data_IF_596988651171
#
_entry.id   IF_596988651171
#
_cell.length_a   1.000
_cell.length_b   1.000
_cell.length_c   1.000
_cell.angle_alpha   90.00
_cell.angle_beta   90.00
_cell.angle_gamma   90.00
#
_symmetry.space_group_name_H-M   'P 1'
#
loop_
_entity.id
_entity.type
_entity.pdbx_description
1 polymer ?
#
# COMPACT_ATOMS: atom_id res chain seq x y z
N UNK A 1 -66.57 1.35 63.76
CA UNK A 1 -65.63 0.93 63.48
C UNK A 1 -64.96 1.71 62.59
N UNK A 2 -63.40 1.66 62.32
CA UNK A 2 -62.69 2.11 61.09
C UNK A 2 -62.24 1.16 60.36
N UNK A 3 -61.08 1.89 59.16
CA UNK A 3 -60.90 2.49 58.38
C UNK A 3 -61.23 2.87 57.12
N UNK A 4 -60.30 3.69 56.41
CA UNK A 4 -60.51 3.99 54.94
C UNK A 4 -59.53 3.46 54.13
N UNK A 5 -59.96 3.53 52.94
CA UNK A 5 -59.27 3.40 51.65
C UNK A 5 -59.67 3.50 50.14
N UNK A 6 -59.54 3.30 49.42
CA UNK A 6 -58.73 4.61 48.49
C UNK A 6 -58.59 3.86 46.86
N UNK A 7 -58.36 5.05 46.04
CA UNK A 7 -58.19 5.23 44.89
C UNK A 7 -57.59 4.05 43.43
N UNK A 8 -57.79 4.26 42.40
CA UNK A 8 -57.69 3.94 41.20
C UNK A 8 -56.44 2.82 41.06
N UNK A 9 -57.18 1.74 39.84
CA UNK A 9 -55.81 1.22 39.74
C UNK A 9 -55.53 1.51 37.62
N UNK A 10 -54.97 2.17 37.43
CA UNK A 10 -55.07 2.19 35.79
C UNK A 10 -54.07 1.10 35.24
N UNK A 11 -54.50 0.42 33.79
CA UNK A 11 -54.22 -0.50 33.07
C UNK A 11 -52.14 -0.24 33.35
N UNK A 12 -51.52 -1.42 33.55
CA UNK A 12 -50.22 -1.22 33.11
C UNK A 12 -49.74 -1.86 31.38
N UNK A 13 -48.88 -0.98 31.88
CA UNK A 13 -48.05 -0.87 30.12
C UNK A 13 -47.50 -1.90 30.44
N UNK A 14 -47.02 -2.88 28.60
CA UNK A 14 -45.51 -3.85 29.44
C UNK A 14 -44.39 -3.17 29.23
N UNK A 15 -43.41 -3.35 30.37
CA UNK A 15 -42.04 -3.48 30.48
C UNK A 15 -41.60 -3.75 29.25
N UNK A 16 -40.74 -2.06 28.30
CA UNK A 16 -39.99 -2.79 27.20
C UNK A 16 -38.99 -2.79 28.47
N UNK A 17 -37.86 -3.64 27.68
CA UNK A 17 -36.18 -3.37 28.48
C UNK A 17 -35.40 -2.02 27.17
N UNK A 18 -34.68 -1.25 28.05
CA UNK A 18 -34.36 -0.41 26.59
C UNK A 18 -33.29 -1.23 26.17
N UNK A 19 -33.11 -0.76 24.62
CA UNK A 19 -32.39 -1.12 23.65
C UNK A 19 -31.20 -0.82 24.02
N UNK A 20 -29.55 -1.49 23.07
CA UNK A 20 -28.74 -0.93 23.53
C UNK A 20 -28.84 0.42 23.25
N UNK A 21 -27.75 1.10 24.20
CA UNK A 21 -27.74 2.37 23.79
C UNK A 21 -26.66 2.69 23.34
N UNK A 22 -26.70 3.32 22.06
CA UNK A 22 -25.80 3.95 20.55
C UNK A 22 -25.19 4.62 21.30
N UNK A 23 -24.50 4.38 22.12
CA UNK A 23 -23.17 5.53 22.50
C UNK A 23 -22.45 5.84 21.35
N UNK A 24 -22.47 7.06 20.60
CA UNK A 24 -22.16 7.93 19.41
C UNK A 24 -20.57 8.46 20.39
N UNK A 25 -19.45 7.80 20.36
CA UNK A 25 -18.01 7.98 20.84
C UNK A 25 -18.17 8.64 19.23
N UNK A 26 -17.84 9.77 19.50
CA UNK A 26 -16.86 10.76 18.33
C UNK A 26 -15.94 9.94 17.69
N UNK A 27 -16.03 10.03 16.38
CA UNK A 27 -14.58 9.92 15.47
C UNK A 27 -13.50 10.94 14.96
N UNK A 28 -12.39 10.51 15.21
CA UNK A 28 -11.57 12.14 14.60
C UNK A 28 -10.70 11.15 13.81
N UNK A 29 -11.24 11.55 12.84
CA UNK A 29 -10.41 11.31 11.12
C UNK A 29 -8.34 12.03 11.22
N UNK A 30 -7.95 11.52 11.22
CA UNK A 30 -6.79 11.74 10.82
C UNK A 30 -5.87 11.52 9.52
N UNK A 31 -5.49 12.27 8.64
CA UNK A 31 -4.22 12.09 7.43
C UNK A 31 -2.68 11.75 8.51
N UNK A 32 -2.40 11.14 7.89
CA UNK A 32 -0.90 10.20 8.58
C UNK A 32 0.40 10.91 7.95
N UNK A 33 -0.17 12.55 8.54
CA UNK A 33 0.91 13.90 7.64
C UNK A 33 2.08 13.82 8.79
N UNK A 34 3.16 13.52 8.84
CA UNK A 34 4.33 15.01 9.28
C UNK A 34 4.89 14.69 10.43
N UNK A 35 5.89 14.04 9.86
CA UNK A 35 7.80 14.20 10.97
C UNK A 35 8.43 13.23 10.14
N UNK A 36 9.78 13.41 9.77
CA UNK A 36 10.93 12.76 9.70
C UNK A 36 11.70 11.73 10.92
N UNK A 37 10.90 10.62 11.18
CA UNK A 37 11.67 9.43 11.21
C UNK A 37 10.93 8.20 11.98
N UNK A 38 11.40 7.01 11.63
CA UNK A 38 10.69 5.81 11.73
C UNK A 38 9.79 5.25 11.10
N UNK A 39 10.06 4.47 10.22
CA UNK A 39 9.05 3.46 9.57
C UNK A 39 8.73 2.34 10.53
N UNK A 40 7.76 0.98 9.68
CA UNK A 40 6.84 0.35 10.40
C UNK A 40 6.27 -0.69 9.90
N UNK A 41 5.11 -2.04 9.12
CA UNK A 41 4.67 -3.02 10.81
C UNK A 41 3.45 -2.87 10.82
N UNK A 42 2.17 -3.32 9.35
CA UNK A 42 0.73 -3.78 9.60
C UNK A 42 0.39 -4.65 11.26
N UNK A 43 -0.64 -4.01 11.87
CA UNK A 43 -0.80 -4.40 13.34
C UNK A 43 -1.89 -5.87 13.23
N UNK A 44 -1.59 -6.74 13.54
CA UNK A 44 -1.91 -8.26 13.83
C UNK A 44 -2.63 -8.27 14.62
N UNK A 45 -3.89 -8.79 15.55
CA UNK A 45 -4.35 -9.17 16.56
C UNK A 45 -3.97 -10.99 17.09
N UNK A 46 -3.60 -11.76 16.30
CA UNK A 46 -3.50 -12.89 16.51
C UNK A 46 -2.28 -12.85 16.68
N UNK A 47 -2.13 -14.28 17.60
CA UNK A 47 -0.58 -15.10 18.05
C UNK A 47 0.59 -13.86 18.92
N UNK A 48 1.74 -13.87 19.11
CA UNK A 48 2.30 -12.98 19.87
C UNK A 48 2.24 -11.21 19.66
N UNK A 49 2.23 -11.60 18.16
CA UNK A 49 1.86 -10.39 17.16
C UNK A 49 3.15 -10.01 16.33
N UNK A 50 4.51 -11.13 16.27
CA UNK A 50 5.58 -11.15 15.32
C UNK A 50 5.64 -11.59 14.39
N UNK A 51 4.34 -12.25 13.91
CA UNK A 51 4.53 -13.46 13.06
C UNK A 51 3.86 -12.56 11.61
N UNK A 52 3.70 -13.55 10.36
CA UNK A 52 3.16 -12.53 9.01
C UNK A 52 3.71 -11.85 8.67
N UNK A 53 5.22 -11.89 8.54
CA UNK A 53 6.15 -11.13 8.50
C UNK A 53 7.12 -11.70 6.68
N UNK A 54 6.29 -12.85 5.91
CA UNK A 54 6.72 -13.54 4.74
C UNK A 54 5.43 -14.09 4.63
N UNK A 55 4.89 -13.48 2.72
CA UNK A 55 4.13 -13.93 1.73
C UNK A 55 3.31 -15.38 2.66
N UNK A 56 1.99 -15.17 2.46
CA UNK A 56 1.40 -16.60 2.29
C UNK A 56 1.31 -16.99 2.06
N UNK A 57 0.65 -18.85 1.93
CA UNK A 57 1.19 -20.21 1.27
C UNK A 57 0.70 -19.83 -0.34
N UNK A 58 0.02 -19.19 -0.65
CA UNK A 58 -0.82 -18.53 -1.66
C UNK A 58 -0.63 -16.77 -2.15
N UNK A 59 0.55 -16.28 -2.26
CA UNK A 59 0.44 -14.85 -2.04
C UNK A 59 -0.43 -14.00 -2.88
N UNK A 60 -0.89 -13.02 -2.66
CA UNK A 60 -2.19 -12.00 -3.12
C UNK A 60 -0.82 -10.98 -3.68
N UNK A 61 0.33 -11.12 -3.23
CA UNK A 61 1.19 -9.77 -3.40
C UNK A 61 2.03 -8.92 -2.81
N UNK A 62 2.34 -9.66 -1.40
CA UNK A 62 3.60 -9.47 -0.67
C UNK A 62 4.72 -9.30 -1.09
N UNK A 63 5.23 -9.83 -1.65
CA UNK A 63 6.40 -9.26 -2.36
C UNK A 63 6.07 -8.55 -2.96
N UNK A 64 5.11 -8.12 -3.83
CA UNK A 64 5.13 -6.65 -4.56
C UNK A 64 5.05 -5.40 -3.38
N UNK A 65 4.63 -5.54 -1.80
CA UNK A 65 4.63 -4.33 -1.34
C UNK A 65 5.93 -3.83 -0.78
N UNK A 66 6.60 -3.26 -1.13
CA UNK A 66 7.81 -2.20 -0.81
C UNK A 66 7.79 -1.44 0.12
N UNK A 67 9.08 -0.86 0.69
CA UNK A 67 8.78 0.15 1.43
C UNK A 67 9.46 1.42 0.94
N UNK A 68 8.36 2.32 0.79
CA UNK A 68 8.85 3.82 0.54
C UNK A 68 9.27 4.98 1.73
N UNK A 69 10.19 5.38 2.05
CA UNK A 69 10.27 6.27 2.74
C UNK A 69 10.07 5.97 4.57
N UNK A 70 10.05 4.67 4.30
CA UNK A 70 10.03 4.26 5.53
C UNK A 70 8.34 3.65 5.67
N UNK A 71 7.68 4.61 5.46
CA UNK A 71 5.98 3.96 4.52
C UNK A 71 5.80 2.94 4.16
N UNK A 72 5.37 2.67 3.04
CA UNK A 72 4.85 1.67 1.78
C UNK A 72 4.62 1.81 0.62
N UNK A 73 4.88 1.31 -0.22
CA UNK A 73 4.25 1.16 -1.77
C UNK A 73 4.01 -0.18 -2.26
N UNK A 74 3.21 -0.14 -3.05
CA UNK A 74 2.54 -1.64 -4.15
C UNK A 74 3.51 -1.16 -5.30
N UNK A 75 4.38 -2.48 -5.93
CA UNK A 75 4.51 -2.64 -7.46
C UNK A 75 3.28 -3.12 -8.37
N UNK A 76 3.32 -2.56 -9.14
CA UNK A 76 1.84 -3.20 -10.15
C UNK A 76 2.27 -3.85 -10.86
N UNK A 77 3.15 -2.77 -12.00
CA UNK A 77 3.36 -4.06 -13.17
C UNK A 77 4.28 -2.76 -14.19
N UNK A 78 5.12 -3.03 -14.81
CA UNK A 78 5.94 -2.39 -15.67
C UNK A 78 6.56 -0.83 -15.26
N UNK A 79 7.23 -1.16 -14.00
CA UNK A 79 8.37 -0.07 -13.32
C UNK A 79 7.04 0.73 -12.35
N UNK A 80 6.11 0.97 -12.65
CA UNK A 80 5.06 1.37 -11.71
C UNK A 80 4.33 1.23 -10.55
N UNK A 81 5.03 1.81 -9.18
CA UNK A 81 4.56 1.81 -7.93
C UNK A 81 3.35 2.94 -8.02
N UNK A 82 2.43 2.40 -7.07
CA UNK A 82 1.51 2.89 -6.21
C UNK A 82 1.47 3.07 -4.99
N UNK A 83 1.08 4.41 -4.30
CA UNK A 83 1.01 4.69 -3.08
C UNK A 83 0.14 5.50 -2.50
N UNK A 84 0.11 6.03 -1.29
CA UNK A 84 -0.80 7.71 -0.41
C UNK A 84 -0.12 8.67 -1.06
N UNK A 85 -0.62 9.41 -1.73
CA UNK A 85 0.60 10.81 -2.16
C UNK A 85 0.80 11.32 -1.23
N UNK A 86 0.22 11.45 0.11
CA UNK A 86 1.60 11.75 1.81
C UNK A 86 2.32 10.86 1.85
N UNK A 87 3.14 9.92 1.27
CA UNK A 87 4.17 9.39 1.36
C UNK A 87 4.98 10.23 0.26
N UNK A 88 4.36 10.33 -1.27
CA UNK A 88 5.24 10.95 -2.04
C UNK A 88 6.41 9.80 -2.90
N UNK A 89 6.59 10.21 -3.81
CA UNK A 89 7.94 9.38 -5.38
C UNK A 89 8.74 9.70 -3.91
N UNK A 90 9.51 8.35 -3.76
CA UNK A 90 11.06 7.76 -3.20
C UNK A 90 11.43 6.65 -3.58
N UNK A 91 12.77 6.23 -3.37
CA UNK A 91 12.97 5.17 -3.64
C UNK A 91 11.97 3.86 -2.68
N UNK A 92 12.31 2.94 -3.53
CA UNK A 92 11.10 1.35 -2.68
C UNK A 92 12.28 0.56 -2.60
N UNK A 93 12.04 -0.30 -1.24
CA UNK A 93 12.61 -1.64 -1.35
C UNK A 93 12.05 -2.82 -1.42
N UNK A 94 12.29 -3.56 -2.38
CA UNK A 94 11.37 -4.59 -2.83
C UNK A 94 12.55 -5.67 -3.16
N UNK A 95 11.92 -7.34 -2.00
CA UNK A 95 12.84 -7.84 -1.86
C UNK A 95 14.11 -7.67 -1.29
N UNK A 96 14.69 -6.44 -0.86
CA UNK A 96 15.72 -6.35 -0.36
C UNK A 96 16.65 -5.44 -1.49
N UNK A 97 16.57 -5.28 -2.63
CA UNK A 97 17.10 -4.01 -3.30
C UNK A 97 16.21 -2.72 -3.59
N UNK A 98 17.09 -1.90 -3.51
CA UNK A 98 16.50 -0.79 -3.45
C UNK A 98 16.57 -0.17 -5.07
N UNK A 99 15.09 0.23 -5.61
CA UNK A 99 14.86 1.27 -6.83
C UNK A 99 14.80 2.34 -6.96
N UNK A 100 15.24 3.20 -7.73
CA UNK A 100 15.36 4.82 -7.87
C UNK A 100 14.07 5.06 -8.67
N UNK A 101 13.38 6.22 -7.93
CA UNK A 101 12.43 6.56 -9.27
C UNK A 101 12.90 7.14 -10.19
N UNK A 102 11.78 7.06 -11.61
CA UNK A 102 12.42 7.90 -12.93
C UNK A 102 12.11 9.43 -12.98
N UNK A 103 12.74 10.40 -12.86
CA UNK A 103 12.51 11.58 -12.53
C UNK A 103 11.14 12.57 -13.34
N UNK A 104 10.60 12.93 -12.79
CA UNK A 104 9.24 13.59 -12.80
C UNK A 104 8.08 12.68 -13.59
N UNK A 105 8.18 10.74 -13.20
CA UNK A 105 6.67 10.05 -13.03
C UNK A 105 5.96 10.25 -12.50
N UNK A 106 6.48 10.95 -11.00
CA UNK A 106 4.78 11.57 -10.26
C UNK A 106 3.73 11.51 -10.78
N UNK A 107 2.71 11.06 -11.12
CA UNK A 107 1.25 11.12 -11.26
C UNK A 107 0.59 10.98 -10.11
N UNK A 108 -0.31 12.23 -9.50
CA UNK A 108 -1.19 12.37 -8.83
C UNK A 108 -2.53 12.08 -8.98
N UNK A 109 -3.27 10.97 -8.86
CA UNK A 109 -4.37 10.73 -9.26
C UNK A 109 -5.57 11.71 -9.05
N UNK A 110 -6.35 11.83 -10.08
CA UNK A 110 -7.82 12.90 -9.77
C UNK A 110 -8.98 12.21 -9.70
N UNK A 111 -9.55 13.22 -9.21
CA UNK A 111 -11.06 12.78 -9.10
C UNK A 111 -11.70 13.37 -10.18
N UNK A 112 -12.58 12.86 -11.07
CA UNK A 112 -13.93 13.55 -12.09
C UNK A 112 -13.65 14.61 -11.89
N UNK A 113 -14.38 15.58 -10.68
CA UNK A 113 -14.39 16.67 -10.12
C UNK A 113 -13.11 17.78 -10.46
N UNK A 114 -12.07 17.12 -11.07
CA UNK A 114 -10.86 18.02 -11.00
C UNK A 114 -9.63 17.89 -9.42
N UNK A 115 -10.88 17.44 -8.32
CA UNK A 115 -9.93 17.63 -7.20
C UNK A 115 -8.78 16.31 -7.32
N UNK A 116 -8.06 16.41 -6.49
CA UNK A 116 -6.90 15.11 -6.72
C UNK A 116 -7.46 14.01 -5.53
N UNK A 117 -7.22 12.93 -5.52
CA UNK A 117 -6.66 11.73 -4.23
C UNK A 117 -5.72 11.80 -3.51
N UNK A 118 -5.59 11.02 -2.53
CA UNK A 118 -4.23 10.62 -1.35
C UNK A 118 -3.91 9.95 -2.05
N UNK A 119 -3.93 9.65 -3.52
CA UNK A 119 -3.40 8.26 -4.31
C UNK A 119 -2.45 8.91 -5.40
N UNK A 120 -1.08 8.27 -5.33
CA UNK A 120 0.24 8.74 -6.30
C UNK A 120 0.67 7.48 -7.42
N UNK A 121 1.03 7.62 -8.15
CA UNK A 121 1.99 6.43 -9.10
C UNK A 121 3.02 7.36 -9.00
N UNK A 122 4.30 6.46 -9.53
CA UNK A 122 5.54 6.92 -9.73
C UNK A 122 6.20 5.35 -10.35
N UNK A 123 6.77 5.62 -11.22
CA UNK A 123 7.91 5.03 -12.25
C UNK A 123 9.39 4.61 -11.41
N UNK A 124 9.71 3.56 -11.45
CA UNK A 124 10.91 3.11 -11.01
C UNK A 124 11.91 2.80 -12.18
N UNK A 125 13.54 3.13 -12.19
CA UNK A 125 13.93 2.92 -13.16
C UNK A 125 14.43 1.53 -13.31
N UNK A 126 14.97 0.94 -14.62
CA UNK A 126 15.62 0.06 -15.10
C UNK A 126 16.59 -0.73 -13.95
N UNK A 127 16.78 -1.71 -13.78
CA UNK A 127 15.79 -2.96 -14.62
C UNK A 127 14.72 -3.41 -13.70
N UNK A 128 13.98 -3.71 -14.38
CA UNK A 128 12.63 -3.58 -13.42
C UNK A 128 12.26 -4.78 -12.47
N UNK A 129 11.64 -5.15 -11.29
CA UNK A 129 11.60 -5.67 -10.19
C UNK A 129 11.22 -7.53 -10.93
N UNK A 130 11.67 -8.37 -10.36
CA UNK A 130 11.80 -9.96 -10.98
C UNK A 130 9.99 -9.82 -9.99
N UNK A 131 9.35 -9.58 -10.25
CA UNK A 131 7.79 -9.61 -9.62
C UNK A 131 6.60 -10.13 -10.52
N UNK A 132 5.82 -10.98 -9.96
CA UNK A 132 4.42 -10.73 -11.08
C UNK A 132 3.63 -9.65 -11.06
N UNK A 133 2.89 -8.82 -12.23
CA UNK A 133 2.15 -8.16 -12.43
C UNK A 133 1.03 -8.65 -11.67
N UNK A 134 0.35 -7.28 -10.75
CA UNK A 134 -0.95 -7.50 -9.77
C UNK A 134 -1.94 -6.96 -10.89
N UNK A 135 -3.18 -7.79 -11.06
CA UNK A 135 -4.57 -7.52 -11.14
C UNK A 135 -4.85 -6.37 -10.46
N UNK A 136 -5.49 -4.99 -11.19
CA UNK A 136 -6.24 -4.31 -10.46
C UNK A 136 -8.22 -5.11 -10.40
N UNK A 137 -8.77 -4.46 -9.48
CA UNK A 137 -9.94 -4.42 -8.55
C UNK A 137 -10.95 -4.83 -10.50
N UNK A 138 -11.61 -5.66 -10.60
CA UNK A 138 -12.21 -5.84 -11.48
C UNK A 138 -14.00 -5.71 -11.46
N UNK A 139 -14.10 -5.63 -9.84
CA UNK A 139 -15.50 -5.31 -9.69
C UNK A 139 -15.53 -4.17 -8.88
N UNK A 140 -16.40 -3.46 -7.72
CA UNK A 140 -16.96 -3.04 -6.73
C UNK A 140 -16.89 -3.19 -5.75
N UNK A 141 -16.03 -2.29 -4.70
CA UNK A 141 -16.17 -3.43 -3.13
C UNK A 141 -17.18 -3.51 -2.65
N UNK A 142 -17.06 -4.39 -2.17
CA UNK A 142 -19.09 -4.85 -1.33
C UNK A 142 -18.17 -5.16 0.65
N UNK A 143 -19.30 -4.72 0.90
CA UNK A 143 -19.58 -4.84 2.69
C UNK A 143 -19.57 -6.31 2.65
N UNK A 144 -18.75 -6.89 3.85
CA UNK A 144 -18.39 -8.18 4.13
C UNK A 144 -17.02 -8.99 3.75
N UNK A 145 -16.84 -8.62 2.52
CA UNK A 145 -15.73 -9.51 1.54
C UNK A 145 -14.68 -9.19 2.66
N UNK A 146 -13.97 -10.23 2.68
CA UNK A 146 -12.26 -10.58 3.34
C UNK A 146 -11.27 -10.16 2.40
N UNK A 147 -10.22 -9.08 2.90
CA UNK A 147 -9.30 -8.70 2.46
C UNK A 147 -8.00 -9.35 3.24
N UNK A 148 -6.92 -9.19 2.34
CA UNK A 148 -5.71 -9.72 2.85
C UNK A 148 -5.18 -7.78 2.81
N UNK A 149 -4.53 -7.26 4.21
CA UNK A 149 -4.09 -6.05 4.11
C UNK A 149 -2.01 -6.32 4.32
N UNK A 150 -1.80 -5.25 3.52
CA UNK A 150 -0.26 -5.77 3.77
C UNK A 150 0.25 -4.50 3.83
N UNK A 151 0.96 -3.82 4.50
CA UNK A 151 1.92 -2.63 4.86
C UNK A 151 3.03 -2.51 5.42
N UNK A 152 3.35 -1.45 5.87
CA UNK A 152 4.47 -0.82 6.80
C UNK A 152 3.86 -0.21 8.27
N UNK A 153 3.04 0.00 9.08
CA UNK A 153 2.74 0.73 10.10
C UNK A 153 3.46 -0.03 11.64
N UNK A 154 2.91 0.41 12.64
CA UNK A 154 3.23 0.06 13.81
C UNK A 154 3.39 -1.42 14.64
N UNK A 155 4.90 -2.02 14.35
CA UNK A 155 4.43 -3.03 15.29
C UNK A 155 3.62 -3.34 16.68
N UNK A 156 3.12 -4.51 16.98
CA UNK A 156 2.66 -4.81 17.73
C UNK A 156 3.35 -4.37 19.25
N UNK A 157 2.79 -4.15 20.27
CA UNK A 157 3.16 -3.61 21.38
C UNK A 157 2.59 -4.51 22.93
N UNK A 158 2.24 -4.46 23.36
CA UNK A 158 1.37 -5.00 25.07
C UNK A 158 -0.21 -4.35 24.77
N UNK A 159 -0.51 -5.40 25.20
CA UNK A 159 -2.19 -5.87 25.52
C UNK A 159 -2.33 -4.09 26.15
N UNK A 160 -3.63 -3.83 26.35
CA UNK A 160 -3.73 -2.43 26.40
C UNK A 160 -5.69 -2.84 26.59
N UNK A 161 -6.33 -1.69 27.41
CA UNK A 161 -7.98 -1.55 27.21
C UNK A 161 -7.99 0.03 27.52
N UNK A 162 -9.16 0.31 26.78
CA UNK A 162 -10.11 2.21 27.36
C UNK A 162 -11.02 1.65 26.39
N UNK A 163 -12.05 2.74 27.44
CA UNK A 163 -13.23 2.35 27.53
C UNK A 163 -14.15 1.19 27.85
N UNK A 164 -14.02 0.03 27.82
CA UNK A 164 -14.41 -1.27 27.87
C UNK A 164 -13.93 -1.51 26.40
N UNK A 165 -13.62 -1.44 25.59
CA UNK A 165 -12.41 -1.98 24.76
C UNK A 165 -11.40 -2.19 24.93
N UNK A 166 -10.85 -3.28 24.18
CA UNK A 166 -9.37 -4.06 24.51
C UNK A 166 -8.91 -4.41 23.08
N UNK A 167 -7.10 -3.93 23.03
CA UNK A 167 -6.61 -3.87 21.99
C UNK A 167 -4.81 -3.88 22.22
N UNK A 168 -4.30 -2.97 21.67
CA UNK A 168 -2.94 -3.36 21.83
C UNK A 168 -2.27 -1.72 21.80
N UNK A 169 -1.12 -1.45 22.58
CA UNK A 169 -0.22 -0.72 22.31
C UNK A 169 0.35 -0.69 21.37
N UNK A 170 0.94 0.30 20.49
CA UNK A 170 2.03 0.22 19.54
C UNK A 170 3.44 -0.28 20.17
N UNK A 171 4.07 -1.05 19.45
CA UNK A 171 5.85 -1.16 19.74
C UNK A 171 6.38 -0.70 19.15
N UNK A 172 7.90 -0.84 19.77
CA UNK A 172 8.90 -0.28 18.86
C UNK A 172 9.31 -1.00 17.00
N UNK A 173 9.55 -0.11 15.93
CA UNK A 173 10.29 -0.60 14.95
C UNK A 173 9.06 -0.92 14.37
N UNK A 174 9.66 -1.75 13.30
CA UNK A 174 9.24 -1.53 12.02
C UNK A 174 9.34 -3.02 11.21
N UNK A 175 8.56 -3.83 9.95
CA UNK A 175 8.81 -5.09 9.90
C UNK A 175 7.43 -5.23 8.96
N UNK A 176 7.53 -5.30 7.87
CA UNK A 176 6.43 -5.51 6.51
C UNK A 176 5.66 -6.52 7.00
N UNK A 177 4.21 -6.27 7.19
CA UNK A 177 3.33 -7.65 7.49
C UNK A 177 2.12 -7.64 6.30
N UNK A 178 1.65 -8.75 6.80
CA UNK A 178 0.24 -9.22 6.33
C UNK A 178 -1.12 -9.31 7.34
N UNK A 179 -2.18 -8.59 7.37
CA UNK A 179 -3.49 -9.57 8.34
C UNK A 179 -4.71 -9.42 7.22
N UNK A 180 -5.74 -9.54 7.56
CA UNK A 180 -6.77 -10.04 7.41
C UNK A 180 -7.93 -9.23 7.98
N UNK A 181 -8.63 -8.01 7.08
CA UNK A 181 -9.68 -7.08 7.54
C UNK A 181 -11.19 -7.55 6.80
N UNK A 182 -12.27 -6.98 7.07
CA UNK A 182 -13.46 -7.10 6.22
C UNK A 182 -13.59 -5.45 6.26
N UNK A 183 -14.25 -5.49 4.57
CA UNK A 183 -14.77 -4.49 4.18
C UNK A 183 -16.24 -3.83 5.19
N UNK A 184 -16.32 -2.51 5.55
CA UNK A 184 -17.10 -2.39 6.78
C UNK A 184 -18.48 -1.31 6.29
N UNK A 185 -17.58 -0.91 5.30
CA UNK A 185 -18.52 0.69 4.40
C UNK A 185 -18.08 0.84 3.41
N UNK A 186 -18.54 1.24 2.32
CA UNK A 186 -18.51 1.49 1.01
C UNK A 186 -19.29 3.33 0.57
N UNK A 187 -18.24 3.72 -0.33
CA UNK A 187 -18.93 4.58 -1.42
C UNK A 187 -18.52 6.05 -0.15
N UNK A 188 -17.35 5.84 -0.17
CA UNK A 188 -17.14 7.01 1.48
C UNK A 188 -15.86 8.11 0.78
N UNK A 189 -16.11 9.38 0.54
CA UNK A 189 -15.03 10.19 0.35
C UNK A 189 -14.24 10.95 1.89
N UNK A 190 -13.09 10.64 1.62
CA UNK A 190 -12.24 10.88 2.60
C UNK A 190 -11.10 11.64 1.96
N UNK A 191 -10.77 12.76 2.74
CA UNK A 191 -9.61 13.66 2.61
C UNK A 191 -9.15 13.61 0.89
N UNK A 192 -10.62 14.20 0.04
CA UNK A 192 -11.14 14.26 -1.64
C UNK A 192 -10.75 13.19 -1.85
N UNK A 193 -10.64 11.60 -0.90
CA UNK A 193 -10.66 10.19 -1.74
C UNK A 193 -11.91 9.59 -1.75
N UNK A 194 -12.02 9.09 -2.61
CA UNK A 194 -13.17 7.76 -2.74
C UNK A 194 -12.68 6.54 -1.85
N UNK A 195 -13.15 5.84 -1.38
CA UNK A 195 -12.53 5.00 -0.54
C UNK A 195 -13.70 3.66 0.45
N UNK A 196 -13.48 2.75 0.75
CA UNK A 196 -13.91 1.66 1.49
C UNK A 196 -13.22 1.83 2.98
N UNK A 197 -14.20 1.44 4.04
CA UNK A 197 -13.52 1.46 5.41
C UNK A 197 -13.48 0.14 5.49
N UNK A 198 -12.46 -0.76 6.76
CA UNK A 198 -12.20 -1.37 7.54
C UNK A 198 -12.78 -1.47 8.50
N UNK A 199 -12.67 -2.32 9.80
CA UNK A 199 -13.06 -2.03 11.29
C UNK A 199 -12.20 -3.00 11.93
N UNK A 200 -11.30 -2.67 12.84
CA UNK A 200 -10.10 -3.30 13.31
C UNK A 200 -11.38 -3.89 14.82
N UNK A 201 -11.85 -4.87 14.74
CA UNK A 201 -12.65 -5.61 15.42
C UNK A 201 -12.36 -7.09 16.19
N UNK A 202 -13.43 -7.45 17.71
CA UNK A 202 -12.83 -8.20 18.09
C UNK A 202 -13.20 -9.41 17.91
N UNK A 203 -12.69 -10.75 16.79
CA UNK A 203 -12.99 -11.48 16.50
C UNK A 203 -13.86 -12.68 17.31
N UNK A 204 -15.30 -13.25 16.57
CA UNK A 204 -15.83 -13.95 17.53
C UNK A 204 -14.73 -15.13 17.78
N UNK A 205 -15.13 -15.73 19.29
CA UNK A 205 -14.82 -16.68 20.19
C UNK A 205 -14.46 -18.06 18.80
N UNK A 206 -13.29 -18.37 18.89
CA UNK A 206 -13.53 -19.70 17.86
C UNK A 206 -13.02 -19.83 16.36
N UNK A 207 -12.32 -18.27 16.29
CA UNK A 207 -11.53 -17.97 15.13
C UNK A 207 -11.74 -19.10 13.80
N UNK A 208 -12.07 -19.27 12.48
CA UNK A 208 -11.94 -19.62 11.86
C UNK A 208 -10.27 -19.51 11.11
N UNK A 209 -9.60 -20.90 10.95
CA UNK A 209 -8.68 -20.68 10.60
C UNK A 209 -8.13 -20.08 9.15
N UNK A 210 -7.16 -18.96 9.38
CA UNK A 210 -6.67 -18.29 8.20
C UNK A 210 -7.15 -16.58 8.53
N UNK A 211 -7.96 -16.39 9.59
CA UNK A 211 -8.55 -14.92 9.97
C UNK A 211 -7.13 -14.38 10.98
N UNK A 212 -6.48 -13.42 10.44
CA UNK A 212 -5.40 -12.45 10.85
C UNK A 212 -5.79 -11.03 11.30
N UNK A 213 -7.09 -11.32 11.91
CA UNK A 213 -7.91 -9.65 12.27
C UNK A 213 -6.30 -8.42 12.45
N UNK A 214 -6.62 -7.63 11.41
CA UNK A 214 -5.89 -6.57 11.82
C UNK A 214 -6.03 -5.13 11.67
N UNK A 215 -5.50 -4.06 12.44
CA UNK A 215 -5.77 -2.79 12.18
C UNK A 215 -4.39 -1.99 10.82
N UNK A 216 -4.93 -0.74 10.73
CA UNK A 216 -4.27 0.19 9.68
C UNK A 216 -3.84 1.38 11.16
N UNK A 217 -2.50 0.89 10.83
CA UNK A 217 -1.63 2.06 11.96
C UNK A 217 -1.18 2.73 11.23
N UNK A 218 -0.36 3.72 11.97
CA UNK A 218 0.75 4.71 11.22
C UNK A 218 1.89 4.38 10.70
N UNK A 219 2.25 4.09 9.26
CA UNK A 219 2.78 3.52 8.69
C UNK A 219 2.27 3.10 7.53
N UNK A 220 1.28 2.30 7.17
CA UNK A 220 0.80 1.67 6.06
C UNK A 220 0.35 2.22 5.00
N UNK A 221 0.30 3.64 5.36
CA UNK A 221 0.37 4.56 4.37
C UNK A 221 0.90 3.90 3.04
N UNK A 222 0.42 3.51 1.91
CA UNK A 222 0.82 3.56 0.60
C UNK A 222 0.75 1.76 0.26
N UNK A 223 0.69 0.75 1.56
CA UNK A 223 0.53 -0.28 1.41
C UNK A 223 -0.95 -0.70 0.73
N UNK A 224 -0.69 -2.04 0.22
CA UNK A 224 -1.60 -2.59 -0.33
C UNK A 224 -2.71 -3.80 0.05
N UNK A 225 -4.05 -2.90 -0.20
CA UNK A 225 -5.40 -4.15 0.16
C UNK A 225 -5.51 -4.60 -0.81
N UNK A 226 -5.69 -6.56 -0.60
CA UNK A 226 -5.71 -7.07 -1.53
C UNK A 226 -7.11 -8.61 -1.90
N UNK A 227 -7.93 -8.52 -2.52
CA UNK A 227 -9.02 -9.74 -2.40
C UNK A 227 -8.08 -11.23 -3.22
N UNK A 228 -8.91 -12.30 -3.38
CA UNK A 228 -8.15 -13.57 -3.22
C UNK A 228 -7.21 -14.14 -3.04
N UNK A 229 -6.27 -14.53 -4.00
CA UNK A 229 -5.36 -15.03 -2.85
C UNK A 229 -3.72 -15.75 -4.58
N UNK A 230 -2.94 -16.02 -4.37
CA UNK A 230 -2.01 -16.33 -5.45
C UNK A 230 -2.35 -15.40 -6.63
N UNK A 231 -2.27 -16.36 -7.93
CA UNK A 231 -2.13 -15.99 -9.08
C UNK A 231 -3.75 -15.50 -9.48
N UNK A 232 -5.01 -15.65 -9.19
CA UNK A 232 -5.81 -14.67 -8.50
C UNK A 232 -6.40 -13.92 -7.63
N UNK A 233 -5.16 -13.29 -7.38
CA UNK A 233 -5.54 -11.98 -6.54
C UNK A 233 -5.76 -10.74 -7.37
N UNK A 234 -6.47 -9.88 -6.38
CA UNK A 234 -6.81 -8.41 -7.03
C UNK A 234 -5.98 -7.65 -6.16
N UNK A 235 -5.31 -6.52 -6.50
CA UNK A 235 -5.21 -5.20 -5.42
C UNK A 235 -6.48 -4.37 -5.60
N UNK A 236 -7.19 -4.00 -4.73
CA UNK A 236 -8.46 -3.25 -4.56
C UNK A 236 -8.56 -2.12 -3.92
N UNK A 237 -7.27 -1.86 -3.47
CA UNK A 237 -7.12 -0.63 -2.57
C UNK A 237 -5.52 -0.29 -1.96
N UNK A 238 -5.60 0.96 -1.82
CA UNK A 238 -4.35 1.74 -1.37
C UNK A 238 -4.30 2.15 0.14
N UNK A 239 -3.95 2.05 1.12
CA UNK A 239 -4.06 2.11 2.93
C UNK A 239 -3.52 3.59 2.45
N UNK A 240 -4.53 4.22 3.19
CA UNK A 240 -4.02 5.90 3.09
C UNK A 240 -4.24 6.85 4.29
N UNK A 241 -5.38 6.19 5.32
CA UNK A 241 -5.68 7.10 6.45
C UNK A 241 -6.40 6.18 7.53
N UNK A 242 -6.49 6.54 8.57
CA UNK A 242 -7.26 6.26 10.11
C UNK A 242 -8.18 6.90 10.55
N UNK A 243 -9.38 5.97 11.30
CA UNK A 243 -10.08 7.10 12.45
C UNK A 243 -9.80 6.73 13.59
N UNK A 244 -10.06 7.12 14.49
CA UNK A 244 -9.97 6.69 16.15
C UNK A 244 -11.02 7.34 16.87
N UNK A 245 -11.18 6.79 17.98
CA UNK A 245 -11.77 7.28 18.94
C UNK A 245 -11.82 8.75 19.46
N UNK A 246 -12.34 9.73 19.75
CA UNK A 246 -12.27 10.89 20.41
C UNK A 246 -11.68 10.69 22.11
N UNK A 247 -10.63 11.36 22.18
CA UNK A 247 -9.81 10.55 23.52
C UNK A 247 -9.06 9.37 23.89
N UNK A 248 -8.91 8.51 22.20
CA UNK A 248 -8.28 7.40 22.45
C UNK A 248 -6.65 7.87 22.64
N UNK A 249 -6.16 6.56 23.88
CA UNK A 249 -4.63 7.40 23.89
C UNK A 249 -3.87 6.91 22.84
N UNK A 250 -2.85 7.52 22.49
CA UNK A 250 -1.79 8.08 21.52
C UNK A 250 -1.42 6.57 21.27
N UNK A 251 -1.05 5.93 20.06
CA UNK A 251 0.08 4.89 19.86
C UNK A 251 -0.99 3.67 19.82
N UNK A 252 -2.38 3.74 19.88
CA UNK A 252 -2.97 2.37 20.04
C UNK A 252 -3.94 1.97 18.85
N UNK A 253 -3.92 0.39 19.27
CA UNK A 253 -5.48 0.12 18.21
C UNK A 253 -6.05 -0.73 18.75
N UNK A 254 -7.58 -0.45 18.90
CA UNK A 254 -8.84 -0.75 19.99
C UNK A 254 -9.56 -1.37 19.29
N UNK A 255 -9.88 -2.40 19.37
CA UNK A 255 -11.26 -3.10 19.33
C UNK A 255 -12.24 -3.87 20.36
N UNK A 256 -13.41 -3.93 19.46
CA UNK A 256 -14.96 -4.60 20.30
C UNK A 256 -15.39 -5.08 19.75
N UNK A 257 -16.75 -5.85 19.86
CA UNK A 257 -17.45 -6.87 19.71
C UNK A 257 -18.75 -6.08 18.65
N UNK A 258 -18.47 -6.43 16.84
CA UNK A 258 -19.33 -6.61 16.54
C UNK A 258 -19.35 -5.09 15.78
N UNK A 259 -18.56 -4.91 14.81
CA UNK A 259 -18.02 -3.36 13.97
C UNK A 259 -17.65 -2.62 15.04
N UNK A 260 -17.26 -2.67 15.78
CA UNK A 260 -16.39 -1.22 17.29
C UNK A 260 -15.16 -1.57 17.12
N UNK A 261 -14.68 -0.31 16.10
CA UNK A 261 -13.14 -0.55 16.96
C UNK A 261 -12.47 0.88 15.78
N UNK A 262 -11.14 1.01 15.91
CA UNK A 262 -10.58 1.82 14.60
C UNK A 262 -10.86 1.54 13.47
N UNK A 263 -10.84 2.55 12.42
CA UNK A 263 -11.70 2.36 11.07
C UNK A 263 -9.75 2.55 10.19
N UNK A 264 -9.80 1.38 9.41
CA UNK A 264 -8.89 1.71 7.98
C UNK A 264 -9.75 2.24 7.36
N UNK A 265 -8.93 2.73 6.59
CA UNK A 265 -9.19 3.69 5.05
C UNK A 265 -8.84 3.63 4.61
N UNK A 266 -8.84 3.29 3.65
CA UNK A 266 -8.53 2.05 1.67
C UNK A 266 -9.60 3.05 0.64
N UNK A 267 -7.89 3.50 -0.12
CA UNK A 267 -8.96 3.82 -1.73
C UNK A 267 -9.29 2.71 -2.27
N UNK A 268 -10.37 3.30 -3.26
CA UNK A 268 -11.67 2.24 -3.99
C UNK A 268 -10.53 2.25 -5.51
N UNK A 269 -9.69 1.13 -5.55
CA UNK A 269 -8.90 1.34 -6.76
C UNK A 269 -10.01 0.86 -7.97
N UNK A 270 -11.03 0.00 -7.87
CA UNK A 270 -12.35 0.18 -8.92
C UNK A 270 -12.68 1.51 -9.59
N UNK A 271 -12.95 2.37 -8.55
CA UNK A 271 -12.98 3.72 -9.10
C UNK A 271 -12.05 4.21 -9.73
N UNK A 272 -10.74 4.21 -8.88
CA UNK A 272 -9.37 4.52 -9.92
C UNK A 272 -8.99 4.00 -10.97
N UNK A 273 -9.60 2.82 -11.30
CA UNK A 273 -8.95 1.87 -12.21
C UNK A 273 -9.12 2.46 -13.35
N UNK A 274 -9.89 2.92 -14.62
CA UNK A 274 -9.37 3.37 -15.58
C UNK A 274 -8.15 4.73 -15.44
N UNK A 275 -7.98 5.15 -14.85
CA UNK A 275 -6.92 6.74 -14.88
C UNK A 275 -5.82 6.13 -14.48
N UNK A 276 -5.63 4.64 -13.43
CA UNK A 276 -4.38 3.85 -13.19
C UNK A 276 -4.59 3.05 -14.68
N UNK A 277 -4.91 2.50 -15.05
CA UNK A 277 -4.84 1.64 -16.47
C UNK A 277 -4.26 2.50 -17.68
N UNK A 278 -4.90 3.52 -17.76
CA UNK A 278 -4.32 4.81 -18.64
C UNK A 278 -3.09 5.50 -18.41
N UNK A 279 -2.26 4.85 -17.54
CA UNK A 279 -0.36 5.17 -17.04
C UNK A 279 0.16 4.18 -16.80
N UNK A 280 -0.25 2.87 -16.32
CA UNK A 280 0.23 1.98 -16.32
C UNK A 280 0.23 0.98 -17.30
N UNK A 281 -0.12 1.06 -18.19
CA UNK A 281 -0.52 0.14 -19.50
C UNK A 281 0.28 0.87 -20.53
N UNK A 282 0.84 2.08 -20.61
CA UNK A 282 2.30 2.49 -21.65
C UNK A 282 3.08 2.10 -21.94
N UNK A 283 3.79 1.26 -23.03
CA UNK A 283 4.74 1.39 -23.12
C UNK A 283 5.86 2.44 -22.75
N UNK A 284 7.00 1.69 -22.48
CA UNK A 284 8.21 2.89 -21.66
C UNK A 284 8.40 4.04 -23.12
N UNK A 285 9.10 2.91 -24.56
CA UNK A 285 9.47 3.97 -25.69
C UNK A 285 7.86 4.98 -25.96
N UNK A 286 6.79 5.46 -25.74
CA UNK A 286 5.83 6.17 -25.72
C UNK A 286 5.40 6.50 -24.35
N UNK A 287 5.96 6.54 -23.01
CA UNK A 287 4.74 6.93 -22.21
C UNK A 287 5.53 8.39 -22.44
N UNK A 288 6.74 8.58 -22.40
CA UNK A 288 7.71 10.32 -22.49
C UNK A 288 8.56 10.65 -20.93
N UNK A 289 8.83 9.57 -20.70
CA UNK A 289 10.08 9.37 -19.46
C UNK A 289 11.43 8.83 -20.25
N UNK A 290 12.25 8.67 -19.24
CA UNK A 290 13.67 8.50 -19.13
C UNK A 290 13.77 7.01 -18.36
N UNK A 291 13.45 5.86 -18.74
CA UNK A 291 13.18 4.58 -18.17
C UNK A 291 14.65 3.82 -17.43
N UNK A 292 15.43 4.09 -18.44
CA UNK A 292 16.63 3.08 -18.54
C UNK A 292 17.68 4.14 -17.96
N UNK A 293 17.67 5.20 -18.41
CA UNK A 293 18.08 6.43 -17.40
C UNK A 293 19.64 6.90 -18.35
N UNK A 294 19.47 6.68 -19.52
CA UNK A 294 20.45 7.18 -20.58
C UNK A 294 20.43 8.07 -21.17
N UNK A 295 19.32 9.16 -20.67
CA UNK A 295 19.16 10.37 -21.02
C UNK A 295 18.59 11.02 -22.48
N UNK A 296 18.17 9.56 -22.99
CA UNK A 296 17.29 9.91 -24.19
C UNK A 296 15.40 9.38 -24.16
N UNK A 297 14.92 9.05 -24.38
CA UNK A 297 13.14 9.34 -24.38
C UNK A 297 12.39 9.40 -25.62
N UNK A 298 11.75 8.53 -25.27
CA UNK A 298 10.51 7.67 -26.40
C UNK A 298 11.36 7.20 -28.09
N UNK A 299 10.42 5.84 -28.75
CA UNK A 299 10.29 6.19 -30.12
C UNK A 299 10.26 7.35 -30.78
N UNK A 300 11.27 8.05 -31.84
CA UNK A 300 12.37 7.28 -32.32
C UNK A 300 13.21 8.23 -32.36
N UNK A 301 13.32 9.02 -31.06
CA UNK A 301 14.51 10.06 -30.79
C UNK A 301 15.70 9.05 -29.78
N UNK A 302 15.06 8.35 -28.70
CA UNK A 302 15.53 6.96 -28.50
C UNK A 302 15.89 5.68 -29.24
N UNK A 303 17.51 5.61 -29.30
CA UNK A 303 17.61 4.01 -30.44
C UNK A 303 17.82 2.92 -30.08
N UNK A 304 17.25 2.46 -28.79
CA UNK A 304 17.02 1.30 -28.04
C UNK A 304 15.55 0.86 -28.22
N UNK A 305 14.49 1.54 -28.17
CA UNK A 305 13.45 1.54 -28.49
C UNK A 305 13.00 1.40 -30.25
N UNK A 306 12.86 -0.16 -30.73
CA UNK A 306 12.61 -0.67 -31.97
C UNK A 306 11.24 0.14 -32.51
N UNK A 307 10.32 0.32 -32.03
CA UNK A 307 8.79 0.96 -32.11
C UNK A 307 8.20 1.76 -30.63
N UNK A 308 7.07 2.80 -31.08
CA UNK A 308 6.29 2.81 -29.97
C UNK A 308 5.62 2.02 -29.19
N UNK A 309 5.40 0.64 -29.30
CA UNK A 309 4.74 -0.52 -28.67
C UNK A 309 6.26 -1.06 -27.80
N UNK A 310 7.43 -0.86 -27.98
CA UNK A 310 8.31 -1.52 -27.20
C UNK A 310 8.28 -1.58 -25.58
N UNK A 311 8.48 -2.33 -24.88
CA UNK A 311 8.18 -2.34 -23.38
C UNK A 311 9.66 -2.33 -22.93
N UNK A 312 10.75 -1.32 -23.26
CA UNK A 312 11.40 -1.37 -22.51
C UNK A 312 12.65 -0.36 -23.41
N UNK A 313 12.91 0.75 -22.88
CA UNK A 313 13.70 1.97 -23.64
C UNK A 313 15.02 0.78 -24.27
N UNK A 314 15.43 -0.22 -23.54
CA UNK A 314 17.12 -0.60 -23.63
C UNK A 314 17.41 -1.63 -25.15
N UNK A 315 17.91 -1.19 -25.79
CA UNK A 315 18.24 -1.92 -27.42
C UNK A 315 19.52 -2.84 -27.26
N UNK A 316 19.05 -4.30 -27.07
CA UNK A 316 20.02 -5.46 -27.82
C UNK A 316 20.62 -5.11 -28.25
N UNK A 317 20.73 -4.11 -29.34
CA UNK A 317 21.27 -4.08 -30.50
C UNK A 317 23.11 -3.42 -30.22
N UNK A 318 23.26 -2.94 -29.12
CA UNK A 318 24.51 -2.18 -28.23
C UNK A 318 24.50 -3.23 -27.16
N UNK A 319 26.28 -3.15 -27.11
CA UNK A 319 26.58 -3.58 -25.87
C UNK A 319 26.86 -3.08 -24.72
N UNK A 320 26.18 -1.53 -25.11
CA UNK A 320 26.24 -0.43 -23.85
C UNK A 320 24.31 0.03 -23.82
N UNK A 321 24.28 -1.02 -24.01
CA UNK A 321 22.41 0.16 -23.77
C UNK A 321 21.26 -1.98 -23.83
N UNK A 322 22.35 -2.52 -23.18
CA UNK A 322 21.32 -3.76 -23.37
C UNK A 322 20.66 -4.83 -21.85
N UNK A 323 21.25 -4.38 -20.68
CA UNK A 323 21.22 -5.14 -19.82
C UNK A 323 21.80 -5.77 -19.08
N UNK A 324 23.29 -6.15 -19.49
CA UNK A 324 24.19 -7.17 -19.07
C UNK A 324 25.44 -6.45 -19.48
N UNK A 325 26.43 -6.47 -17.91
CA UNK A 325 27.72 -7.05 -17.62
C UNK A 325 28.09 -7.79 -18.93
N UNK A 326 28.11 -7.07 -19.78
CA UNK A 326 28.84 -8.20 -21.23
C UNK A 326 30.57 -8.40 -21.35
N UNK A 327 31.27 -7.03 -20.54
CA UNK A 327 32.59 -7.32 -20.24
C UNK A 327 33.22 -8.24 -18.82
N UNK A 328 32.56 -8.17 -17.86
CA UNK A 328 32.63 -8.95 -16.50
C UNK A 328 33.18 -7.82 -15.69
N UNK A 329 33.20 -6.78 -15.69
CA UNK A 329 33.92 -5.45 -14.30
C UNK A 329 32.59 -5.90 -12.95
N UNK A 330 31.56 -5.77 -13.27
CA UNK A 330 30.28 -5.82 -12.65
C UNK A 330 29.77 -4.09 -12.76
N UNK A 331 30.46 -3.49 -13.34
CA UNK A 331 29.27 -2.36 -14.15
C UNK A 331 28.08 -2.81 -15.18
N UNK A 332 27.25 -2.12 -15.81
CA UNK A 332 26.61 -2.63 -16.73
C UNK A 332 26.02 -1.53 -17.47
N UNK A 333 26.20 -1.61 -18.54
CA UNK A 333 25.94 -0.44 -19.87
C UNK A 333 25.77 1.50 -19.48
N UNK A 334 25.34 2.58 -20.51
CA UNK A 334 25.32 3.62 -20.45
C UNK A 334 24.31 4.48 -19.32
N UNK A 335 24.35 4.76 -18.33
CA UNK A 335 25.45 5.67 -17.99
C UNK A 335 26.33 5.45 -17.03
N UNK A 336 25.82 4.16 -16.55
CA UNK A 336 26.19 3.76 -14.99
C UNK A 336 27.81 2.80 -15.27
N UNK A 337 28.28 2.33 -16.47
CA UNK A 337 29.19 2.54 -16.89
C UNK A 337 30.17 3.32 -17.25
N UNK A 338 31.54 3.41 -16.81
CA UNK A 338 32.33 4.29 -17.12
C UNK A 338 33.14 3.80 -18.87
N UNK A 339 33.24 2.92 -19.35
CA UNK A 339 34.06 2.23 -20.68
C UNK A 339 32.88 1.78 -21.63
N UNK A 340 31.59 2.24 -21.14
CA UNK A 340 30.28 3.27 -21.95
C UNK A 340 29.91 4.37 -21.92
N UNK A 341 31.12 5.14 -23.61
CA UNK A 341 30.77 6.58 -23.98
C UNK A 341 29.51 7.17 -24.39
N UNK A 342 28.47 6.39 -24.85
CA UNK A 342 27.09 6.48 -25.04
C UNK A 342 26.38 5.15 -25.25
N UNK A 343 24.55 4.99 -25.35
CA UNK A 343 24.06 4.36 -25.38
C UNK A 343 24.44 3.72 -26.39
N UNK A 344 24.83 3.97 -27.59
CA UNK A 344 25.43 3.45 -28.74
C UNK A 344 26.20 2.81 -29.54
N UNK A 345 26.88 2.95 -28.26
CA UNK A 345 28.41 2.43 -28.19
C UNK A 345 28.01 0.31 -28.60
N UNK A 346 28.48 -0.45 -29.89
CA UNK A 346 28.40 -1.19 -30.16
C UNK A 346 29.28 -2.22 -29.33
N UNK A 347 30.35 -2.11 -28.30
CA UNK A 347 30.92 -2.71 -27.45
C UNK A 347 31.10 -1.58 -25.98
N UNK A 348 30.44 -2.90 -24.83
CA UNK A 348 30.85 -2.16 -23.77
C UNK A 348 32.69 -2.84 -23.62
N UNK A 349 33.31 -1.82 -22.91
CA UNK A 349 34.61 -1.87 -23.35
C UNK A 349 35.57 -1.68 -21.78
N UNK A 350 36.59 -3.05 -21.26
CA UNK A 350 36.55 -2.92 -20.01
C UNK A 350 37.75 -1.53 -19.94
N UNK A 351 37.66 -1.33 -18.68
CA UNK A 351 38.14 -0.04 -17.96
C UNK A 351 39.50 0.22 -18.61
N UNK A 352 40.10 1.49 -19.49
CA UNK A 352 41.28 1.40 -19.45
C UNK A 352 42.53 1.67 -18.49
N UNK A 353 42.82 0.58 -17.67
CA UNK A 353 43.36 0.05 -16.62
C UNK A 353 44.17 1.36 -16.35
N UNK A 354 44.19 2.31 -15.25
CA UNK A 354 44.18 3.35 -14.01
C UNK A 354 45.82 2.45 -13.79
N UNK A 355 46.57 1.65 -13.60
CA UNK A 355 47.54 0.83 -13.55
C UNK A 355 48.72 0.79 -14.69
N UNK A 356 47.85 1.20 -15.94
CA UNK A 356 49.19 1.34 -16.93
C UNK A 356 49.41 2.59 -17.06
N UNK A 357 48.95 3.65 -16.66
CA UNK A 357 48.90 5.36 -16.99
C UNK A 357 50.33 5.28 -16.14
N UNK A 358 50.54 4.99 -15.59
CA UNK A 358 51.93 5.07 -14.54
C UNK A 358 53.25 4.59 -14.83
N UNK A 359 53.73 3.72 -15.80
CA UNK A 359 55.47 3.40 -16.14
C UNK A 359 55.94 4.79 -17.09
#
# INVERSE_FOLDING_TARGET
MSPCSSSFPFPLRPWRPPGPARVWIGIVLLLISGIPRDASAVLISTGDGTGNTTPPSADPGFDNVGVVNGLSGVYVRNGWVLTANHVGEHPILLLGTLYDPVPGSSVRIQNPDASFADLLAFKIRGPKPPLPDLALASAAPSVGTLLTIIGNGRNRGTATSWMGLSGWNWGPGSTLRWGTNKISEIGQNTFATEAFHIVFDALPPGQAMGQHEADVVNGDSGGGAFIGSGPSAELVGILFARATFTDQPPSTSLAGTGGVGNVGIISDLFFYRNAIESLIDQPDCADGLDDDGDGLTDFPDDPGCTDALDPDERGAIFECDNGIDDDGDGLTDFPDDDGCLHPTNPIEAPEPDATIMLE
#
